data_IF_496493971767
#
_entry.id   IF_496493971767
#
_cell.length_a   1.000
_cell.length_b   1.000
_cell.length_c   1.000
_cell.angle_alpha   90.00
_cell.angle_beta   90.00
_cell.angle_gamma   90.00
#
_symmetry.space_group_name_H-M   'P 1'
#
loop_
_entity.id
_entity.type
_entity.pdbx_description
1 polymer ?
#
# COMPACT_ATOMS: atom_id res chain seq x y z
N UNK A 1 -9.36 33.04 -7.14
CA UNK A 1 -9.74 32.28 -8.22
C UNK A 1 -11.12 31.32 -7.80
N UNK A 2 -12.03 31.21 -8.77
CA UNK A 2 -12.69 30.24 -8.54
C UNK A 2 -12.64 28.71 -9.69
N UNK A 3 -13.57 27.77 -9.11
CA UNK A 3 -13.47 26.23 -9.33
C UNK A 3 -13.31 26.55 -10.56
N UNK A 4 -13.93 27.30 -11.21
CA UNK A 4 -14.20 26.73 -12.86
C UNK A 4 -13.61 27.75 -13.77
N UNK A 5 -12.25 28.35 -13.03
CA UNK A 5 -10.86 28.85 -13.50
C UNK A 5 -9.83 27.54 -13.02
N UNK A 6 -9.86 26.82 -12.62
CA UNK A 6 -8.66 26.11 -12.18
C UNK A 6 -9.11 25.24 -12.76
N UNK A 7 -10.51 24.40 -13.22
CA UNK A 7 -10.70 23.76 -14.34
C UNK A 7 -10.21 23.73 -15.56
N UNK A 8 -10.32 24.75 -16.03
CA UNK A 8 -10.14 25.42 -17.51
C UNK A 8 -8.77 25.78 -17.52
N UNK A 9 -7.83 25.70 -16.54
CA UNK A 9 -6.59 26.06 -16.73
C UNK A 9 -6.20 24.39 -16.87
N UNK A 10 -6.55 23.47 -16.01
CA UNK A 10 -6.03 22.23 -16.28
C UNK A 10 -6.35 21.91 -17.41
N UNK A 11 -7.80 22.12 -18.29
CA UNK A 11 -8.43 21.41 -19.68
C UNK A 11 -7.53 22.02 -20.93
N UNK A 12 -6.68 22.93 -20.54
CA UNK A 12 -5.59 23.58 -21.67
C UNK A 12 -4.43 23.41 -21.87
N UNK A 13 -3.80 22.32 -20.32
CA UNK A 13 -2.36 21.55 -20.54
C UNK A 13 -2.78 20.70 -20.87
N UNK A 14 -3.97 19.18 -21.70
CA UNK A 14 -3.64 18.51 -22.03
C UNK A 14 -2.52 18.75 -23.67
N UNK A 15 -1.47 18.75 -23.41
CA UNK A 15 0.11 18.69 -24.02
C UNK A 15 0.14 17.16 -23.69
N UNK A 16 0.11 16.45 -24.84
CA UNK A 16 0.74 14.80 -25.06
C UNK A 16 1.36 14.47 -23.65
N UNK A 17 0.69 13.95 -22.82
CA UNK A 17 1.27 13.64 -21.29
C UNK A 17 1.88 11.47 -22.10
N UNK A 18 2.80 11.84 -21.62
CA UNK A 18 3.35 10.91 -22.39
C UNK A 18 3.21 9.46 -21.12
N UNK A 19 3.53 7.92 -21.61
CA UNK A 19 2.67 6.80 -21.58
C UNK A 19 3.25 6.67 -19.60
N UNK A 20 4.30 6.99 -19.28
CA UNK A 20 5.11 7.52 -18.45
C UNK A 20 4.43 8.29 -17.68
N UNK A 21 4.01 9.78 -17.57
CA UNK A 21 3.47 10.35 -17.02
C UNK A 21 1.78 10.05 -17.10
N UNK A 22 1.51 9.58 -17.30
CA UNK A 22 -0.01 8.87 -17.20
C UNK A 22 0.33 7.74 -15.86
N UNK A 23 1.07 6.78 -15.54
CA UNK A 23 1.07 6.12 -14.52
C UNK A 23 0.88 7.04 -12.82
N UNK A 24 1.81 8.23 -13.42
CA UNK A 24 1.85 8.70 -12.22
C UNK A 24 0.71 9.40 -11.29
N UNK A 25 -0.33 10.02 -12.59
CA UNK A 25 -1.98 10.29 -12.22
C UNK A 25 -2.89 9.22 -11.74
N UNK A 26 -2.09 7.92 -11.98
CA UNK A 26 -3.06 6.65 -11.91
C UNK A 26 -2.58 6.00 -10.30
N UNK A 27 -1.35 6.19 -9.61
CA UNK A 27 -0.93 6.02 -8.52
C UNK A 27 -1.72 6.59 -7.10
N UNK A 28 -2.25 5.64 -6.24
CA UNK A 28 -2.99 5.74 -5.04
C UNK A 28 -2.28 6.34 -4.20
N UNK A 29 -2.74 7.40 -3.33
CA UNK A 29 -1.52 7.37 -1.92
C UNK A 29 -1.09 6.06 -1.25
N UNK A 30 -2.69 5.31 -0.78
CA UNK A 30 -2.85 3.98 -0.21
C UNK A 30 -2.39 2.65 -0.60
N UNK A 31 -3.58 3.18 -1.70
CA UNK A 31 -3.96 2.12 -3.28
C UNK A 31 -3.25 1.96 -4.31
N UNK A 32 -1.83 1.05 -4.10
CA UNK A 32 -0.46 0.74 -5.08
C UNK A 32 0.18 2.18 -5.01
N UNK A 33 0.96 2.26 -3.93
CA UNK A 33 1.73 3.39 -4.21
C UNK A 33 2.98 3.76 -5.24
N UNK A 34 3.35 3.05 -5.73
CA UNK A 34 4.18 2.84 -6.25
C UNK A 34 5.33 2.14 -5.66
N UNK A 35 6.64 2.37 -6.76
CA UNK A 35 7.82 1.65 -6.10
C UNK A 35 9.02 2.69 -5.40
N UNK A 36 8.92 4.02 -5.38
CA UNK A 36 9.89 5.00 -5.55
C UNK A 36 10.63 4.67 -4.12
N UNK A 37 9.65 4.72 -2.99
CA UNK A 37 10.34 4.14 -1.60
C UNK A 37 11.39 3.21 -1.84
N UNK A 38 11.24 2.08 -2.54
CA UNK A 38 12.54 1.10 -2.73
C UNK A 38 12.96 1.67 -3.48
N UNK A 39 12.93 2.09 -4.70
CA UNK A 39 13.86 2.45 -5.60
C UNK A 39 14.47 3.11 -4.74
N UNK A 40 14.34 3.93 -3.88
CA UNK A 40 15.33 4.94 -3.25
C UNK A 40 16.18 4.05 -2.36
N UNK A 41 15.85 3.09 -1.24
CA UNK A 41 15.97 2.43 -0.21
C UNK A 41 17.16 2.09 -1.36
N UNK A 42 16.89 0.84 -2.47
CA UNK A 42 18.14 0.18 -3.30
C UNK A 42 19.02 1.11 -4.20
N UNK A 43 18.80 2.45 -4.18
CA UNK A 43 19.77 3.37 -5.00
C UNK A 43 21.10 4.07 -3.83
N UNK A 44 20.26 3.35 -2.52
CA UNK A 44 21.24 4.01 -1.39
C UNK A 44 23.01 3.40 -1.23
N UNK A 45 23.87 4.27 -0.55
CA UNK A 45 25.18 3.94 -0.96
C UNK A 45 25.42 2.08 -0.09
N UNK A 46 24.41 1.93 0.60
CA UNK A 46 24.83 0.43 1.31
C UNK A 46 23.31 0.57 1.18
N UNK A 47 22.87 -1.27 0.46
CA UNK A 47 21.77 -1.27 0.76
C UNK A 47 21.91 -3.19 0.98
N UNK A 48 21.47 -3.90 1.99
CA UNK A 48 21.06 -5.15 2.52
C UNK A 48 19.81 -5.88 1.70
N UNK A 49 19.84 -6.48 0.53
CA UNK A 49 19.08 -7.73 0.16
C UNK A 49 18.50 -8.38 1.22
N UNK A 50 17.26 -8.17 1.33
CA UNK A 50 16.27 -8.83 2.36
C UNK A 50 15.11 -9.52 1.38
N UNK A 51 15.35 -9.60 0.42
CA UNK A 51 14.06 -10.31 -0.76
C UNK A 51 13.48 -11.33 -0.70
N UNK A 52 14.35 -12.29 0.78
CA UNK A 52 14.05 -13.81 1.03
C UNK A 52 13.15 -13.67 1.82
N UNK A 53 12.33 -12.76 2.59
CA UNK A 53 11.22 -12.17 3.27
C UNK A 53 10.19 -12.08 1.59
N UNK A 54 10.11 -11.44 0.88
CA UNK A 54 9.64 -11.92 -0.84
C UNK A 54 9.23 -13.66 -0.77
N UNK A 55 10.16 -14.44 -0.65
CA UNK A 55 10.22 -16.03 -0.70
C UNK A 55 9.28 -16.64 0.30
N UNK A 56 9.38 -15.98 1.63
CA UNK A 56 9.09 -16.75 2.91
C UNK A 56 7.52 -16.21 2.49
N UNK A 57 7.03 -14.86 2.05
CA UNK A 57 5.30 -14.42 1.97
C UNK A 57 4.74 -15.25 1.07
N UNK A 58 5.56 -15.05 -0.51
CA UNK A 58 5.08 -16.16 -1.45
C UNK A 58 4.27 -17.18 -1.05
N UNK A 59 5.45 -18.41 0.06
CA UNK A 59 4.91 -19.89 0.04
C UNK A 59 3.64 -19.90 1.21
N UNK A 60 3.79 -18.68 2.11
CA UNK A 60 2.33 -18.32 2.88
C UNK A 60 1.26 -17.82 1.53
N UNK A 61 1.02 -17.10 0.99
CA UNK A 61 0.27 -16.56 -0.17
C UNK A 61 -0.75 -17.26 -0.07
N UNK A 62 -2.06 -16.99 -0.09
CA UNK A 62 -3.66 -17.71 0.10
C UNK A 62 -3.58 -19.19 0.89
N UNK A 63 -2.67 -19.32 2.02
CA UNK A 63 -2.93 -20.27 2.99
C UNK A 63 -3.71 -19.95 4.25
N UNK A 64 -3.97 -20.20 5.36
CA UNK A 64 -3.91 -19.94 6.81
C UNK A 64 -3.15 -19.39 7.21
N UNK A 65 -2.04 -19.20 7.25
CA UNK A 65 -0.38 -18.67 7.82
C UNK A 65 -0.50 -17.29 6.68
N UNK A 66 -1.28 -16.63 6.02
CA UNK A 66 -1.07 -15.58 4.96
C UNK A 66 -1.41 -13.87 6.30
N UNK A 67 -1.44 -14.33 7.52
CA UNK A 67 -1.50 -13.05 8.73
C UNK A 67 0.28 -13.29 9.43
N UNK A 68 0.71 -12.38 8.60
CA UNK A 68 2.49 -12.21 8.92
C UNK A 68 2.25 -11.02 10.06
N UNK A 69 2.90 -10.83 11.07
CA UNK A 69 3.54 -10.13 11.83
C UNK A 69 4.90 -9.85 12.51
N UNK A 70 5.90 -9.48 11.33
CA UNK A 70 7.69 -9.03 11.84
C UNK A 70 7.81 -7.80 12.29
N UNK A 71 8.49 -8.77 13.68
CA UNK A 71 8.70 -7.86 14.63
C UNK A 71 10.79 -8.01 14.63
N UNK A 72 11.06 -6.39 14.49
CA UNK A 72 12.29 -6.42 14.71
C UNK A 72 12.67 -4.92 15.49
N UNK A 73 13.34 -5.43 16.02
CA UNK A 73 14.16 -3.87 16.63
C UNK A 73 13.94 -2.53 15.91
N UNK A 74 13.75 -1.26 16.40
CA UNK A 74 13.90 0.15 15.67
C UNK A 74 15.36 -0.09 14.72
N UNK A 75 15.45 0.78 13.45
CA UNK A 75 16.74 0.83 12.76
C UNK A 75 16.74 -0.73 11.76
N UNK A 76 16.46 -1.23 12.19
CA UNK A 76 16.39 -2.80 11.67
C UNK A 76 15.77 -2.64 9.88
N UNK A 77 15.06 -1.86 9.67
CA UNK A 77 14.81 -1.44 8.28
C UNK A 77 13.51 -2.20 8.15
N UNK A 78 12.64 -2.61 9.14
CA UNK A 78 10.82 -2.72 8.79
C UNK A 78 10.02 -1.96 7.51
N UNK A 79 10.53 -0.37 7.77
CA UNK A 79 9.58 0.45 6.94
C UNK A 79 10.19 0.01 5.42
N UNK A 80 11.67 0.20 5.14
CA UNK A 80 12.53 -0.44 3.89
C UNK A 80 11.53 -1.81 3.52
N UNK A 81 11.71 -2.74 4.38
CA UNK A 81 11.03 -4.08 4.18
C UNK A 81 9.13 -4.22 3.41
N UNK A 82 8.44 -3.30 4.15
CA UNK A 82 7.20 -3.26 4.22
C UNK A 82 7.27 -2.49 2.59
N UNK A 83 7.74 -1.08 2.15
CA UNK A 83 8.04 -0.85 0.87
C UNK A 83 8.94 -1.65 -0.29
N UNK A 84 9.37 -2.50 0.30
CA UNK A 84 9.77 -3.76 -0.99
C UNK A 84 8.86 -4.71 -1.07
N UNK A 85 8.46 -4.84 -0.13
CA UNK A 85 7.06 -5.97 -0.08
C UNK A 85 5.67 -4.73 -1.00
N UNK A 86 5.69 -3.62 -0.73
CA UNK A 86 4.49 -3.17 -1.22
C UNK A 86 4.79 -2.92 -2.94
N UNK A 87 6.14 -2.48 -3.54
CA UNK A 87 7.10 -2.35 -4.53
C UNK A 87 6.89 -3.98 -5.56
N UNK A 88 6.92 -4.88 -5.04
CA UNK A 88 6.94 -6.16 -5.38
C UNK A 88 5.48 -6.75 -5.83
N UNK A 89 4.04 -6.27 -4.95
CA UNK A 89 3.09 -6.93 -4.95
C UNK A 89 2.17 -6.23 -6.22
N UNK A 90 2.70 -5.10 -5.33
CA UNK A 90 1.53 -3.78 -6.51
C UNK A 90 1.58 -4.01 -7.97
N UNK A 91 0.23 -3.99 -8.44
CA UNK A 91 -0.10 -4.23 -9.74
C UNK A 91 0.22 -2.98 -10.85
N UNK A 92 -0.01 -1.93 -9.99
CA UNK A 92 0.44 -0.54 -11.00
C UNK A 92 1.89 0.14 -11.53
N UNK A 93 2.84 -0.81 -11.27
CA UNK A 93 3.81 -0.55 -11.40
C UNK A 93 4.22 -1.76 -12.00
N UNK A 94 6.12 -1.06 -13.34
CA UNK A 94 6.90 -2.62 -13.47
C UNK A 94 8.09 -2.52 -12.50
N UNK A 95 8.11 -3.40 -11.93
CA UNK A 95 8.98 -3.47 -10.27
C UNK A 95 10.25 -4.41 -11.38
N UNK A 96 10.54 -5.03 -12.41
CA UNK A 96 11.14 -6.60 -12.41
C UNK A 96 12.12 -6.06 -12.92
N UNK A 97 13.21 -4.65 -12.98
CA UNK A 97 14.43 -4.55 -13.38
C UNK A 97 15.04 -3.96 -12.00
N UNK A 98 13.68 -3.70 -10.92
CA UNK A 98 14.32 -3.15 -10.00
C UNK A 98 14.59 -4.51 -8.74
N UNK A 99 14.40 -5.69 -9.39
CA UNK A 99 14.26 -6.63 -8.64
C UNK A 99 15.46 -7.88 -8.95
N UNK A 100 16.08 -7.74 -10.54
CA UNK A 100 16.52 -8.44 -11.32
C UNK A 100 17.48 -8.76 -11.06
N UNK A 101 18.90 -8.20 -10.50
CA UNK A 101 19.53 -8.68 -9.65
C UNK A 101 19.69 -9.05 -8.38
N UNK A 102 18.60 -9.44 -7.74
CA UNK A 102 17.78 -9.72 -6.21
C UNK A 102 17.80 -11.22 -5.94
N UNK A 103 18.08 -11.79 -4.70
CA UNK A 103 17.91 -13.03 -4.03
C UNK A 103 16.55 -14.03 -4.57
N UNK A 104 15.68 -12.88 -4.58
CA UNK A 104 14.19 -13.06 -5.28
C UNK A 104 14.15 -13.82 -6.36
N UNK A 105 14.93 -13.33 -7.36
CA UNK A 105 14.89 -13.62 -9.00
C UNK A 105 15.04 -14.33 -9.55
N UNK A 106 15.88 -14.65 -8.70
CA UNK A 106 15.95 -16.80 -8.53
C UNK A 106 14.81 -17.70 -8.13
N UNK A 107 14.25 -16.90 -7.73
CA UNK A 107 12.87 -18.14 -6.74
C UNK A 107 12.19 -18.12 -7.96
N UNK A 108 11.55 -19.14 -8.12
CA UNK A 108 10.23 -19.73 -9.26
C UNK A 108 9.17 -19.15 -8.84
N UNK A 109 8.51 -19.04 -8.03
CA UNK A 109 7.60 -18.13 -7.51
C UNK A 109 7.77 -16.32 -7.50
N UNK A 110 8.96 -15.70 -8.37
CA UNK A 110 8.98 -14.95 -8.82
C UNK A 110 8.26 -13.51 -9.65
N UNK A 111 8.17 -14.45 -10.68
CA UNK A 111 6.99 -13.78 -11.51
C UNK A 111 5.89 -14.43 -11.67
N UNK A 112 5.58 -15.33 -10.57
CA UNK A 112 3.98 -15.65 -10.48
C UNK A 112 3.27 -14.58 -9.54
N UNK A 113 3.80 -13.84 -8.49
CA UNK A 113 3.41 -13.05 -7.93
C UNK A 113 3.97 -11.51 -7.84
N UNK A 114 4.94 -11.37 -9.40
CA UNK A 114 5.71 -9.62 -9.59
C UNK A 114 4.60 -9.07 -10.13
N UNK A 115 3.99 -8.06 -9.20
CA UNK A 115 2.93 -7.02 -9.82
C UNK A 115 1.48 -7.43 -10.15
N UNK A 116 1.02 -8.46 -9.25
CA UNK A 116 -0.04 -9.06 -9.66
C UNK A 116 -1.56 -8.85 -8.90
N UNK A 117 -1.19 -7.68 -7.42
CA UNK A 117 -2.02 -7.36 -6.73
C UNK A 117 -2.64 -6.05 -6.47
N UNK A 118 -3.31 -5.52 -5.66
CA UNK A 118 -4.14 -4.61 -5.15
C UNK A 118 -3.64 -4.47 -3.77
N UNK A 119 -2.50 -3.68 -3.61
CA UNK A 119 -1.91 -3.51 -2.72
C UNK A 119 -1.96 -2.31 -1.88
N UNK A 120 -2.30 -2.33 -0.83
CA UNK A 120 -3.38 -1.54 0.63
C UNK A 120 -1.71 -1.47 1.22
N UNK A 121 -1.02 0.45 0.93
CA UNK A 121 0.38 0.43 2.48
C UNK A 121 -0.46 1.21 3.24
N UNK A 122 0.08 1.11 4.29
CA UNK A 122 -0.98 2.02 5.22
C UNK A 122 0.67 1.93 6.57
N UNK A 123 0.97 3.45 7.15
CA UNK A 123 1.50 3.60 8.11
C UNK A 123 0.74 3.94 8.69
N UNK A 124 0.68 3.05 10.01
CA UNK A 124 -0.60 3.38 11.55
C UNK A 124 0.14 4.77 11.87
N UNK A 125 1.54 4.64 12.06
CA UNK A 125 1.73 5.94 13.38
C UNK A 125 1.47 7.64 12.49
N UNK A 126 1.44 7.76 11.55
CA UNK A 126 1.05 8.97 10.65
C UNK A 126 -0.30 8.96 10.65
N UNK A 127 -1.60 8.26 10.80
CA UNK A 127 -2.72 8.47 11.38
C UNK A 127 -3.12 9.04 12.33
N UNK A 128 -2.47 7.87 13.33
CA UNK A 128 -2.43 8.37 14.99
C UNK A 128 -1.29 9.74 15.34
N UNK A 129 -0.82 10.55 14.63
CA UNK A 129 0.00 11.71 14.72
C UNK A 129 -0.92 12.86 14.35
N UNK A 130 -2.27 12.26 13.53
CA UNK A 130 -3.01 13.63 13.09
C UNK A 130 -4.10 13.91 14.14
N UNK A 131 -4.89 12.40 14.49
CA UNK A 131 -5.58 12.21 14.92
C UNK A 131 -5.98 11.67 16.87
N UNK A 132 -4.68 11.31 17.53
CA UNK A 132 -4.33 11.13 18.62
C UNK A 132 -5.53 10.22 19.27
N UNK A 133 -6.43 9.79 18.61
CA UNK A 133 -7.74 9.02 18.57
C UNK A 133 -8.03 7.42 18.11
N UNK A 134 -8.62 6.43 18.46
CA UNK A 134 -8.28 5.21 17.56
C UNK A 134 -9.46 5.20 16.98
N UNK A 135 -10.48 5.82 17.16
CA UNK A 135 -11.76 6.06 15.86
C UNK A 135 -11.85 6.89 15.31
N UNK A 136 -11.32 7.88 15.42
CA UNK A 136 -10.93 8.66 13.94
C UNK A 136 -9.60 8.47 13.42
N UNK A 137 -8.79 7.59 13.76
CA UNK A 137 -7.41 7.03 13.11
C UNK A 137 -8.43 6.33 12.34
N UNK A 138 -8.99 4.97 12.70
CA UNK A 138 -10.16 3.72 11.75
C UNK A 138 -11.19 4.92 10.59
N UNK A 139 -11.40 6.10 11.14
CA UNK A 139 -12.12 6.39 10.58
C UNK A 139 -11.32 7.24 9.44
N UNK A 140 -10.20 7.95 9.47
CA UNK A 140 -9.68 8.45 8.81
C UNK A 140 -8.42 7.29 7.61
N UNK A 141 -8.47 6.63 8.27
CA UNK A 141 -7.37 5.53 7.15
C UNK A 141 -8.48 5.15 6.49
N UNK A 142 -9.64 4.22 6.36
CA UNK A 142 -11.04 4.06 6.00
C UNK A 142 -11.44 5.51 4.62
N UNK A 143 -11.38 6.42 5.34
CA UNK A 143 -11.91 7.63 4.26
C UNK A 143 -10.60 7.57 3.02
N UNK A 144 -9.38 7.52 2.96
CA UNK A 144 -8.37 7.59 1.90
C UNK A 144 -8.43 6.42 1.63
N UNK A 145 -8.17 5.23 1.91
CA UNK A 145 -8.21 4.59 1.27
C UNK A 145 -9.25 4.29 0.14
N UNK A 146 -11.03 4.64 0.89
CA UNK A 146 -11.71 4.36 -0.24
C UNK A 146 -11.87 5.32 -1.05
N UNK A 147 -11.42 6.96 -0.92
CA UNK A 147 -11.11 7.28 -2.11
C UNK A 147 -10.40 7.01 -3.02
N UNK A 148 -9.13 6.48 -2.75
CA UNK A 148 -8.42 5.50 -3.89
C UNK A 148 -8.66 4.71 -4.29
N UNK A 149 -9.45 3.56 -3.52
CA UNK A 149 -10.73 2.76 -4.32
C UNK A 149 -11.98 3.32 -5.47
N UNK A 150 -12.42 4.12 -5.22
CA UNK A 150 -13.07 4.91 -5.99
C UNK A 150 -12.57 5.42 -7.14
N UNK A 151 -11.24 5.80 -6.61
CA UNK A 151 -11.00 6.68 -8.24
C UNK A 151 -10.35 5.48 -9.00
N UNK A 152 -9.56 4.43 -8.39
CA UNK A 152 -9.05 3.48 -9.31
C UNK A 152 -10.64 2.57 -10.29
N UNK A 153 -11.45 2.23 -9.61
CA UNK A 153 -12.29 1.57 -9.82
C UNK A 153 -13.78 2.38 -9.77
N UNK A 154 -13.84 3.13 -10.79
CA UNK A 154 -15.15 4.47 -10.50
C UNK A 154 -15.98 3.80 -11.56
N UNK A 155 -15.82 2.77 -12.23
CA UNK A 155 -17.34 2.42 -13.07
C UNK A 155 -18.03 1.16 -12.40
N UNK A 156 -17.82 0.84 -11.21
CA UNK A 156 -18.64 -0.14 -10.65
C UNK A 156 -19.36 0.17 -9.27
N UNK A 157 -20.47 -0.44 -9.87
CA UNK A 157 -21.74 -0.31 -9.00
C UNK A 157 -21.74 -0.91 -7.73
N UNK A 158 -21.56 0.11 -6.38
CA UNK A 158 -21.59 -0.42 -4.90
C UNK A 158 -22.70 0.03 -4.05
N UNK A 159 -22.82 -1.31 -3.64
CA UNK A 159 -24.08 -1.25 -2.90
C UNK A 159 -23.99 0.28 -1.71
N UNK A 160 -22.82 0.15 -1.04
CA UNK A 160 -22.46 1.48 -0.23
C UNK A 160 -20.73 1.39 -0.66
N UNK A 161 -20.60 2.58 -1.07
CA UNK A 161 -19.52 3.39 -1.55
C UNK A 161 -18.80 3.95 0.12
N UNK A 162 -19.54 4.16 1.52
CA UNK A 162 -19.18 4.67 2.70
C UNK A 162 -18.54 3.42 3.23
N UNK A 163 -18.60 2.16 3.08
CA UNK A 163 -18.20 1.17 3.61
C UNK A 163 -16.94 0.69 3.05
N UNK A 164 -16.00 0.70 3.77
CA UNK A 164 -14.94 -0.08 3.35
C UNK A 164 -14.47 -1.46 3.03
N UNK A 165 -15.60 -2.21 3.52
CA UNK A 165 -15.46 -3.95 3.51
C UNK A 165 -16.57 -3.89 2.36
N UNK A 166 -17.49 -3.63 2.35
CA UNK A 166 -18.39 -3.30 0.60
C UNK A 166 -17.17 -3.52 -0.40
N UNK A 167 -16.74 -1.86 -0.29
CA UNK A 167 -16.38 -1.45 -1.35
C UNK A 167 -14.97 -2.74 -1.98
N UNK A 168 -14.18 -3.31 -1.00
CA UNK A 168 -13.07 -3.95 -1.34
C UNK A 168 -13.92 -5.60 -1.55
N UNK A 169 -14.66 -5.61 -1.07
CA UNK A 169 -15.52 -7.21 -1.92
C UNK A 169 -16.06 -7.06 -2.52
N UNK A 170 -17.31 -5.59 -3.24
CA UNK A 170 -17.39 -5.65 -4.45
C UNK A 170 -16.38 -6.22 -5.60
N UNK A 171 -15.43 -5.00 -5.79
CA UNK A 171 -13.87 -4.70 -6.48
C UNK A 171 -13.53 -6.64 -6.56
N UNK A 172 -12.97 -7.03 -5.29
CA UNK A 172 -13.06 -8.37 -5.37
C UNK A 172 -13.86 -9.33 -6.14
N UNK A 173 -14.86 -9.30 -6.00
CA UNK A 173 -16.36 -9.70 -6.52
C UNK A 173 -16.14 -10.03 -8.08
N UNK A 174 -15.59 -8.48 -8.72
CA UNK A 174 -15.51 -8.03 -10.23
C UNK A 174 -14.46 -8.81 -10.99
N UNK A 175 -13.30 -8.20 -9.91
CA UNK A 175 -12.18 -8.66 -10.88
C UNK A 175 -11.33 -9.67 -10.54
N UNK A 176 -11.30 -10.04 -9.54
CA UNK A 176 -11.10 -11.59 -8.94
C UNK A 176 -9.42 -11.38 -8.47
N UNK A 177 -8.81 -10.16 -8.26
CA UNK A 177 -7.48 -9.56 -8.09
C UNK A 177 -7.75 -9.35 -6.57
N UNK A 178 -7.26 -10.34 -5.74
CA UNK A 178 -6.40 -10.73 -4.13
C UNK A 178 -5.89 -8.87 -3.97
N UNK A 179 -6.48 -8.63 -2.42
CA UNK A 179 -5.30 -7.35 -1.79
C UNK A 179 -4.46 -7.83 -0.93
N UNK A 180 -3.46 -6.98 -1.07
CA UNK A 180 -2.38 -7.33 -0.14
C UNK A 180 -2.31 -6.03 0.78
N UNK A 181 -2.31 -6.57 2.24
CA UNK A 181 -2.52 -5.57 3.03
C UNK A 181 -1.16 -5.38 3.84
N UNK A 182 -0.17 -4.38 4.04
CA UNK A 182 1.16 -3.91 4.06
C UNK A 182 1.08 -3.04 5.45
N UNK A 183 1.11 -3.18 6.40
CA UNK A 183 0.47 -1.93 8.15
C UNK A 183 1.99 -1.82 8.32
N UNK A 184 2.47 -0.98 8.09
CA UNK A 184 4.04 -0.37 9.11
C UNK A 184 3.20 0.08 10.11
N UNK A 185 4.47 0.81 11.19
CA UNK A 185 4.27 0.97 12.85
C UNK A 185 2.77 1.02 13.28
N UNK A 186 2.23 -0.64 13.22
CA UNK A 186 1.36 -1.44 14.05
C UNK A 186 0.97 -1.03 15.32
N UNK A 187 2.44 -1.02 15.64
CA UNK A 187 2.69 -0.91 17.15
C UNK A 187 2.19 0.30 17.48
N UNK A 188 2.37 1.19 16.68
CA UNK A 188 2.39 2.68 17.63
C UNK A 188 1.24 3.10 18.38
N UNK A 189 0.14 2.61 18.35
CA UNK A 189 -1.36 2.68 19.67
C UNK A 189 -0.52 2.12 21.33
N UNK A 190 0.66 1.21 21.16
CA UNK A 190 1.04 0.69 21.94
C UNK A 190 2.33 1.10 22.81
N UNK A 191 3.23 2.07 21.83
CA UNK A 191 4.30 2.89 22.29
C UNK A 191 3.73 4.56 22.44
N UNK A 192 2.57 5.08 22.08
CA UNK A 192 2.35 6.04 22.75
C UNK A 192 0.55 6.07 23.71
N UNK A 193 0.42 5.02 23.96
CA UNK A 193 -0.75 5.19 24.86
C UNK A 193 -0.31 3.41 25.58
N UNK A 194 0.26 3.82 25.89
CA UNK A 194 1.29 2.83 26.97
C UNK A 194 0.36 2.06 28.37
N UNK A 195 -0.33 3.38 28.62
CA UNK A 195 -1.02 3.50 29.54
C UNK A 195 -2.72 3.23 29.62
N UNK A 196 -3.28 3.14 28.76
CA UNK A 196 -4.44 2.91 28.18
C UNK A 196 -4.54 1.63 27.82
N UNK A 197 -5.22 1.11 28.35
CA UNK A 197 -5.35 -0.48 28.01
C UNK A 197 -6.77 -1.08 27.60
N UNK A 198 -7.77 -0.09 27.70
CA UNK A 198 -9.07 0.17 26.75
C UNK A 198 -8.63 0.25 25.61
N UNK A 199 -7.79 1.42 25.26
CA UNK A 199 -7.88 2.14 23.93
C UNK A 199 -7.00 0.40 23.17
N UNK A 200 -5.66 -0.05 23.57
CA UNK A 200 -5.07 -0.95 23.50
C UNK A 200 -6.35 -2.18 23.06
N UNK A 201 -7.04 -2.66 23.97
CA UNK A 201 -7.75 -3.97 23.94
C UNK A 201 -8.71 -3.57 22.51
N UNK A 202 -9.21 -2.09 22.36
CA UNK A 202 -10.09 -1.39 21.22
C UNK A 202 -9.43 -1.88 19.86
N UNK A 203 -8.23 -1.57 19.94
CA UNK A 203 -7.22 -2.04 18.41
C UNK A 203 -6.97 -3.06 18.30
N UNK A 204 -6.98 -4.04 18.92
CA UNK A 204 -6.76 -5.74 18.57
C UNK A 204 -7.69 -6.05 18.46
#
# INVERSE_FOLDING_TARGET
>A
ITAKQCYNFYKQKIVKISLEERWFLFMGLYLNPGNEGFFESVSSKIYVDKTELIQYTNQVFRTKQKFLCVSRPRRFGKSMAAEMLAAYYQRNCDSQKLFANMNIAKDPSFPVHLNKYNTIFLNMQDFFSRTHNIDKMCELFSKYVLRDLLREYPDLDYLDQTDLIDVLQEIYREYKIPFVFIIDEWDCIFRENKNDMEAQKKYL
#
